data_IF_099321051113
#
_entry.id   IF_099321051113
#
_cell.length_a   1.000
_cell.length_b   1.000
_cell.length_c   1.000
_cell.angle_alpha   90.00
_cell.angle_beta   90.00
_cell.angle_gamma   90.00
#
_symmetry.space_group_name_H-M   'P 1'
#
loop_
_entity.id
_entity.type
_entity.pdbx_description
1 polymer ?
#
# COMPACT_ATOMS: atom_id res chain seq x y z
N UNK A 1 29.46 5.44 -3.76
CA UNK A 1 28.63 6.17 -5.18
C UNK A 1 27.71 7.14 -3.68
N UNK A 2 27.40 8.35 -4.50
CA UNK A 2 26.74 9.18 -3.36
C UNK A 2 25.34 9.22 -3.73
N UNK A 3 24.25 8.50 -3.49
CA UNK A 3 22.64 8.51 -3.35
C UNK A 3 22.23 9.43 -3.87
N UNK A 4 21.30 10.11 -5.31
CA UNK A 4 20.58 11.69 -5.13
C UNK A 4 19.53 10.76 -5.25
N UNK A 5 18.56 10.83 -3.50
CA UNK A 5 17.09 10.08 -3.73
C UNK A 5 16.08 10.79 -5.32
N UNK A 6 15.30 10.45 -5.47
CA UNK A 6 14.10 10.29 -5.99
C UNK A 6 13.15 11.74 -5.14
N UNK A 7 12.47 12.69 -5.90
CA UNK A 7 11.88 13.24 -5.43
C UNK A 7 10.77 12.27 -4.44
N UNK A 8 10.17 12.94 -3.54
CA UNK A 8 9.47 12.21 -2.12
C UNK A 8 8.19 11.77 -2.08
N UNK A 9 7.47 13.16 -3.16
CA UNK A 9 6.26 12.41 -3.40
C UNK A 9 5.91 13.05 -5.01
N UNK A 10 5.52 11.99 -6.00
CA UNK A 10 4.92 11.78 -7.22
C UNK A 10 3.84 12.82 -6.98
N UNK A 11 3.78 13.84 -7.68
CA UNK A 11 2.31 14.84 -7.38
C UNK A 11 2.28 15.24 -8.66
N UNK A 12 3.40 15.11 -9.56
CA UNK A 12 3.52 15.87 -11.30
C UNK A 12 2.25 15.26 -11.70
N UNK A 13 0.81 15.47 -12.53
CA UNK A 13 0.34 14.74 -13.50
C UNK A 13 0.83 14.19 -14.20
N UNK A 14 1.78 14.36 -14.95
CA UNK A 14 2.71 13.49 -15.86
C UNK A 14 3.47 12.64 -15.96
N UNK A 15 3.96 12.54 -14.21
CA UNK A 15 4.61 11.83 -13.90
C UNK A 15 3.54 10.52 -13.25
N UNK A 16 2.41 10.70 -12.66
CA UNK A 16 1.42 9.88 -12.11
C UNK A 16 0.67 9.24 -13.25
N UNK A 17 0.59 9.63 -14.25
CA UNK A 17 -0.19 9.08 -15.51
C UNK A 17 0.73 8.08 -16.24
N UNK A 18 2.15 8.61 -16.85
CA UNK A 18 3.26 7.80 -17.34
C UNK A 18 3.39 6.51 -16.37
N UNK A 19 3.33 6.67 -14.95
CA UNK A 19 3.54 5.87 -14.14
C UNK A 19 2.00 4.44 -14.17
N UNK A 20 1.04 5.16 -14.26
CA UNK A 20 0.14 4.40 -14.00
C UNK A 20 -0.44 3.34 -15.50
N UNK A 21 0.40 4.17 -16.35
CA UNK A 21 0.13 3.63 -18.06
C UNK A 21 1.24 2.66 -18.30
N UNK A 22 2.45 2.54 -17.53
CA UNK A 22 3.39 1.67 -17.11
C UNK A 22 2.53 -0.04 -17.05
N UNK A 23 3.52 -0.97 -17.79
CA UNK A 23 3.00 -2.46 -17.11
C UNK A 23 3.73 -2.70 -16.48
N UNK A 24 3.32 -2.66 -15.27
CA UNK A 24 3.86 -3.61 -13.91
C UNK A 24 3.38 -5.16 -13.66
N UNK A 25 2.19 -5.32 -14.40
CA UNK A 25 1.61 -6.26 -14.23
C UNK A 25 2.40 -7.58 -13.83
N UNK A 26 3.08 -8.44 -14.31
CA UNK A 26 3.70 -9.33 -13.98
C UNK A 26 4.41 -8.81 -12.88
N UNK A 27 5.06 -8.24 -12.41
CA UNK A 27 5.52 -7.86 -11.49
C UNK A 27 4.63 -7.93 -9.77
N UNK A 28 3.85 -7.10 -10.24
CA UNK A 28 3.00 -6.99 -9.20
C UNK A 28 2.41 -8.37 -8.83
N UNK A 29 1.84 -9.08 -9.85
CA UNK A 29 1.20 -10.05 -9.69
C UNK A 29 2.32 -11.49 -8.98
N UNK A 30 3.57 -11.63 -9.68
CA UNK A 30 4.63 -12.13 -8.34
C UNK A 30 4.60 -11.71 -7.28
N UNK A 31 4.79 -10.24 -6.90
CA UNK A 31 4.69 -9.82 -5.73
C UNK A 31 3.70 -10.30 -4.93
N UNK A 32 2.04 -10.52 -5.01
CA UNK A 32 1.04 -11.03 -4.65
C UNK A 32 1.37 -12.48 -4.43
N UNK A 33 1.43 -13.10 -5.44
CA UNK A 33 2.04 -14.54 -4.90
C UNK A 33 2.56 -14.64 -4.00
N UNK A 34 3.86 -14.41 -3.93
CA UNK A 34 4.86 -15.01 -3.20
C UNK A 34 4.54 -14.19 -1.25
N UNK A 35 3.44 -12.70 -1.70
CA UNK A 35 2.96 -12.47 -0.36
C UNK A 35 2.03 -13.52 0.22
N UNK A 36 0.97 -13.90 -0.59
CA UNK A 36 -0.29 -14.93 -0.22
C UNK A 36 0.94 -16.62 0.03
N UNK A 37 2.14 -16.54 -0.41
CA UNK A 37 2.75 -18.23 0.01
C UNK A 37 3.18 -18.08 1.55
N UNK A 38 3.79 -16.88 1.88
CA UNK A 38 4.33 -16.02 3.02
C UNK A 38 2.77 -16.13 4.05
N UNK A 39 1.85 -15.54 3.59
CA UNK A 39 0.64 -15.40 4.73
C UNK A 39 0.42 -17.14 5.08
N UNK A 40 0.00 -18.18 4.00
CA UNK A 40 0.17 -19.43 3.93
C UNK A 40 0.72 -20.38 4.90
N UNK A 41 2.07 -19.66 4.79
CA UNK A 41 3.63 -20.25 5.52
C UNK A 41 3.06 -20.01 6.67
N UNK A 42 3.21 -18.91 7.19
CA UNK A 42 3.07 -18.08 8.83
C UNK A 42 2.06 -17.91 9.42
N UNK A 43 1.04 -17.87 9.09
CA UNK A 43 -0.36 -17.67 9.17
C UNK A 43 -1.28 -18.88 9.25
N UNK A 44 -1.09 -19.60 8.30
CA UNK A 44 -1.91 -20.82 8.04
C UNK A 44 -3.58 -20.09 7.13
N UNK A 45 -3.99 -19.36 7.95
CA UNK A 45 -5.28 -18.37 7.11
C UNK A 45 -5.15 -17.04 8.05
N UNK A 46 -5.72 -15.98 7.48
CA UNK A 46 -6.30 -14.98 8.49
C UNK A 46 -7.29 -14.66 8.83
N UNK A 47 -7.34 -14.15 9.72
CA UNK A 47 -8.65 -14.51 10.11
C UNK A 47 -9.91 -13.50 9.30
N UNK A 48 -11.41 -13.68 9.21
CA UNK A 48 -12.03 -12.61 8.93
C UNK A 48 -11.80 -11.24 9.61
N UNK A 49 -11.86 -10.09 8.66
CA UNK A 49 -11.54 -8.77 9.17
C UNK A 49 -10.26 -8.13 9.72
N UNK A 50 -9.29 -9.44 9.02
CA UNK A 50 -7.74 -8.66 9.02
C UNK A 50 -7.43 -7.94 8.50
N UNK A 51 -6.62 -6.89 9.01
CA UNK A 51 -6.16 -5.22 8.30
C UNK A 51 -5.21 -5.52 7.67
N UNK A 52 -4.99 -5.26 6.31
CA UNK A 52 -3.70 -5.17 5.44
C UNK A 52 -3.60 -4.09 5.22
N UNK A 53 -1.95 -3.38 4.94
CA UNK A 53 -1.64 -1.70 5.24
C UNK A 53 -0.94 -2.34 4.07
N UNK A 54 -1.18 -1.50 2.41
CA UNK A 54 -0.18 -1.12 1.71
C UNK A 54 0.43 0.48 1.79
N UNK A 55 1.94 0.47 2.25
CA UNK A 55 2.67 1.62 2.58
C UNK A 55 3.20 2.08 0.99
N UNK A 56 3.34 3.46 0.80
CA UNK A 56 3.28 3.67 -0.59
C UNK A 56 2.52 2.70 -1.80
N UNK A 57 1.24 3.15 -1.29
CA UNK A 57 0.29 2.22 -2.47
C UNK A 57 0.11 2.77 -3.88
N UNK A 58 1.04 3.55 -3.99
CA UNK A 58 1.01 4.28 -4.97
C UNK A 58 -0.96 4.34 -6.23
N UNK A 59 -1.20 4.50 -6.93
CA UNK A 59 -2.08 4.28 -8.16
C UNK A 59 -3.37 2.93 -7.40
N UNK A 60 -2.42 2.00 -6.83
CA UNK A 60 -3.15 1.23 -6.22
C UNK A 60 -3.50 -0.33 -6.62
N UNK A 61 -2.37 -0.41 -7.28
CA UNK A 61 -1.85 -1.78 -8.22
C UNK A 61 -1.87 -2.82 -7.28
N UNK A 62 -1.27 -2.90 -6.05
CA UNK A 62 -0.87 -3.98 -5.38
C UNK A 62 -2.29 -4.01 -4.54
N UNK A 63 -2.72 -3.36 -3.55
CA UNK A 63 -3.83 -3.18 -2.94
C UNK A 63 -4.71 -3.62 -3.81
N UNK A 64 -5.59 -2.91 -5.15
CA UNK A 64 -6.46 -4.01 -5.70
C UNK A 64 -6.43 -5.36 -5.49
N UNK A 65 -5.13 -5.68 -6.20
CA UNK A 65 -4.99 -7.31 -6.23
C UNK A 65 -5.13 -8.08 -4.72
N UNK A 66 -4.21 -7.74 -3.71
CA UNK A 66 -4.83 -8.09 -2.32
C UNK A 66 -5.84 -8.00 -2.21
N UNK A 67 -6.74 -6.99 -2.13
CA UNK A 67 -8.51 -7.08 -2.15
C UNK A 67 -9.24 -8.33 -2.59
N UNK A 68 -8.75 -8.36 -3.98
CA UNK A 68 -9.36 -9.52 -4.97
C UNK A 68 -9.03 -10.84 -4.09
N UNK A 69 -7.77 -11.21 -3.93
CA UNK A 69 -7.38 -12.37 -3.41
C UNK A 69 -7.62 -12.64 -1.82
N UNK A 70 -7.77 -11.54 -0.78
CA UNK A 70 -8.14 -12.05 0.22
C UNK A 70 -9.41 -11.32 0.46
N UNK A 71 -11.10 -11.50 0.13
CA UNK A 71 -12.14 -11.12 0.13
C UNK A 71 -12.71 -10.71 1.48
N UNK A 72 -12.08 -11.32 2.62
CA UNK A 72 -12.30 -11.60 3.98
C UNK A 72 -11.64 -10.81 4.82
N UNK A 73 -10.88 -10.09 4.19
CA UNK A 73 -9.78 -9.29 4.87
C UNK A 73 -10.00 -7.30 4.70
N UNK A 74 -10.17 -6.56 5.10
CA UNK A 74 -9.80 -5.04 4.95
C UNK A 74 -8.38 -4.67 4.56
N UNK A 75 -8.60 -4.17 3.33
CA UNK A 75 -7.45 -3.45 2.69
C UNK A 75 -7.06 -2.01 2.79
N UNK A 76 -6.21 -1.60 2.92
CA UNK A 76 -6.33 -0.27 2.87
C UNK A 76 -4.51 0.71 2.57
N UNK A 77 -4.66 1.12 1.28
CA UNK A 77 -3.96 1.56 0.46
C UNK A 77 -3.55 3.11 1.18
N UNK A 78 -1.94 3.16 1.35
CA UNK A 78 -1.80 4.73 1.84
C UNK A 78 -0.72 5.27 1.26
N UNK A 79 -0.72 6.81 0.96
CA UNK A 79 -0.01 7.13 -0.21
C UNK A 79 0.15 8.99 0.23
N UNK A 80 1.65 9.38 0.59
CA UNK A 80 1.66 10.71 0.70
C UNK A 80 1.25 11.56 -0.70
N UNK A 81 0.92 10.76 -1.37
CA UNK A 81 0.95 11.73 -2.46
C UNK A 81 -0.87 11.84 -3.16
N UNK A 82 -0.79 13.14 -3.47
CA UNK A 82 -2.33 13.30 -3.73
C UNK A 82 -2.94 12.63 -4.79
N UNK A 83 -2.29 13.06 -5.74
CA UNK A 83 -2.05 12.95 -7.45
C UNK A 83 -2.31 11.28 -7.72
N UNK A 84 -1.78 10.27 -6.68
CA UNK A 84 -1.57 9.04 -6.64
C UNK A 84 -3.22 8.34 -5.81
N UNK A 85 -3.56 8.86 -4.79
CA UNK A 85 -4.73 8.56 -4.15
C UNK A 85 -6.01 8.95 -4.64
N UNK A 86 -6.15 10.09 -5.54
CA UNK A 86 -6.77 10.68 -6.94
C UNK A 86 -7.30 9.33 -7.91
N UNK A 87 -5.86 8.96 -8.21
CA UNK A 87 -5.99 7.67 -9.58
C UNK A 87 -6.62 6.83 -8.72
N UNK A 88 -5.84 6.05 -7.41
CA UNK A 88 -6.29 4.94 -7.13
C UNK A 88 -7.75 4.85 -6.49
N UNK A 89 -8.75 6.14 -6.30
CA UNK A 89 -10.04 5.73 -5.54
C UNK A 89 -10.84 6.01 -7.16
N UNK A 90 -10.03 6.62 -8.80
CA UNK A 90 -11.36 6.72 -9.68
C UNK A 90 -10.84 4.95 -10.36
N UNK A 91 -9.68 4.45 -10.21
CA UNK A 91 -9.82 3.05 -10.81
C UNK A 91 -10.44 2.17 -9.99
N UNK A 92 -10.43 2.36 -8.12
CA UNK A 92 -11.59 1.81 -7.89
C UNK A 92 -13.14 2.04 -8.22
N UNK A 93 -13.61 3.04 -8.39
CA UNK A 93 -14.66 3.57 -8.73
C UNK A 93 -15.00 2.79 -10.21
N UNK A 94 -14.47 2.93 -11.00
CA UNK A 94 -14.06 2.36 -12.35
C UNK A 94 -14.48 0.52 -12.05
N UNK A 95 -13.99 -0.11 -11.48
CA UNK A 95 -13.28 -1.19 -11.50
C UNK A 95 -14.86 -2.46 -11.35
N UNK A 96 -15.22 -3.34 -12.46
CA UNK A 96 -16.08 -4.20 -12.33
C UNK A 96 -16.02 -5.42 -12.25
N UNK A 97 -16.59 -6.42 -11.97
CA UNK A 97 -17.12 -6.45 -10.42
C UNK A 97 -16.44 -5.00 -9.02
N UNK A 98 -17.39 -5.19 -8.37
CA UNK A 98 -16.85 -4.01 -7.76
C UNK A 98 -15.75 -5.01 -6.23
N UNK A 99 -14.72 -3.65 -5.82
CA UNK A 99 -14.54 -4.16 -4.77
C UNK A 99 -14.50 -3.66 -3.71
N UNK A 100 -15.23 -4.37 -2.54
CA UNK A 100 -16.01 -3.32 -1.30
C UNK A 100 -14.87 -3.37 0.08
N UNK A 101 -13.89 -4.36 -0.61
CA UNK A 101 -13.33 -4.50 1.13
C UNK A 101 -11.65 -3.71 0.87
N UNK A 102 -11.55 -2.65 0.60
CA UNK A 102 -10.53 -1.68 -0.16
C UNK A 102 -11.04 -0.36 0.02
N UNK A 103 -9.75 0.18 0.49
CA UNK A 103 -10.20 1.75 0.60
C UNK A 103 -8.58 2.46 0.57
N UNK A 104 -9.03 3.73 0.59
CA UNK A 104 -7.24 4.79 -0.24
C UNK A 104 -7.21 5.71 1.20
N UNK A 105 -6.30 6.04 1.76
CA UNK A 105 -6.31 7.02 2.66
C UNK A 105 -4.59 8.04 1.94
N UNK A 106 -4.98 9.11 2.11
CA UNK A 106 -4.17 9.98 1.71
C UNK A 106 -2.91 10.11 3.35
N UNK A 107 -2.18 9.95 3.50
CA UNK A 107 -0.98 9.91 4.87
C UNK A 107 0.14 9.94 4.00
N UNK A 108 1.12 11.31 4.53
CA UNK A 108 2.27 11.31 4.73
C UNK A 108 3.07 10.61 5.43
N UNK A 109 3.68 9.39 5.60
CA UNK A 109 4.48 8.42 6.22
C UNK A 109 5.56 9.41 7.08
N UNK A 110 6.26 10.89 6.84
CA UNK A 110 7.26 11.62 6.54
C UNK A 110 6.52 12.43 8.03
N UNK A 111 5.28 13.06 8.07
CA UNK A 111 4.93 13.94 9.02
C UNK A 111 3.17 13.71 9.60
N UNK A 112 2.60 12.06 9.84
CA UNK A 112 1.86 11.89 10.53
C UNK A 112 1.75 12.19 11.95
N UNK A 113 0.76 12.48 12.48
CA UNK A 113 0.20 11.99 14.04
C UNK A 113 -0.22 11.04 14.37
N UNK A 114 -0.32 10.45 15.38
CA UNK A 114 -0.89 8.80 15.68
C UNK A 114 -1.83 9.32 15.50
N UNK A 115 -3.18 10.13 15.95
CA UNK A 115 -4.37 10.24 16.29
C UNK A 115 -5.01 10.47 14.62
N UNK A 116 -4.08 10.84 13.30
CA UNK A 116 -4.45 11.09 12.08
C UNK A 116 -5.03 9.24 11.35
N UNK A 117 -4.16 8.31 12.12
CA UNK A 117 -4.06 7.03 11.97
C UNK A 117 -4.82 6.30 12.69
N UNK A 118 -5.42 6.13 13.46
CA UNK A 118 -6.42 5.40 14.60
C UNK A 118 -7.00 4.32 13.77
N UNK A 119 -7.22 4.49 12.70
CA UNK A 119 -8.24 3.25 12.10
C UNK A 119 -7.65 2.20 11.24
N UNK A 120 -5.92 2.19 11.52
CA UNK A 120 -5.08 1.67 10.38
C UNK A 120 -3.89 1.31 11.06
N UNK A 121 -4.26 1.50 12.78
CA UNK A 121 -3.46 0.51 13.54
C UNK A 121 -3.90 -0.58 13.74
N UNK A 122 -3.11 -2.03 13.77
CA UNK A 122 -3.40 -3.37 14.59
C UNK A 122 -3.37 -3.93 13.30
N UNK A 123 -2.58 -3.80 12.49
CA UNK A 123 -2.54 -4.50 10.53
C UNK A 123 -2.17 -5.76 11.07
N UNK A 124 -2.42 -6.64 10.19
CA UNK A 124 -1.84 -7.90 10.99
C UNK A 124 -0.88 -8.57 9.52
N UNK A 125 -1.39 -7.79 8.92
CA UNK A 125 0.12 -7.79 7.58
C UNK A 125 0.20 -6.61 6.71
N UNK A 126 1.40 -6.40 6.69
CA UNK A 126 1.90 -4.80 6.20
C UNK A 126 2.76 -5.24 5.09
N UNK A 127 2.51 -4.84 3.83
CA UNK A 127 3.53 -4.77 2.44
C UNK A 127 3.78 -3.18 2.10
N UNK A 128 5.12 -3.08 1.21
CA UNK A 128 5.37 -2.29 0.80
C UNK A 128 6.14 -2.28 -0.27
N UNK A 129 5.73 -2.21 -1.77
CA UNK A 129 6.63 -2.27 -2.66
C UNK A 129 6.84 -1.14 -3.72
N UNK A 130 8.39 -0.94 -3.98
CA UNK A 130 9.04 -0.04 -4.98
C UNK A 130 8.66 1.50 -4.39
N UNK A 131 8.58 1.62 -2.81
CA UNK A 131 8.19 3.09 -1.95
C UNK A 131 9.72 3.60 -1.39
N UNK A 132 10.23 2.56 -0.47
CA UNK A 132 11.49 2.89 -0.16
C UNK A 132 12.67 3.70 -0.21
N UNK A 133 12.63 3.63 -1.83
CA UNK A 133 13.65 4.48 -2.39
C UNK A 133 13.22 5.53 -2.27
N UNK A 134 11.88 5.96 -2.19
CA UNK A 134 11.54 7.90 -2.23
C UNK A 134 11.79 8.39 -0.98
N UNK A 135 11.92 7.63 -0.02
CA UNK A 135 12.08 7.84 1.39
C UNK A 135 13.67 8.42 1.47
N UNK A 136 14.00 9.98 1.94
CA UNK A 136 15.16 10.14 2.41
C UNK A 136 15.88 9.92 3.29
N UNK A 137 14.93 9.27 4.73
CA UNK A 137 14.87 8.83 6.21
C UNK A 137 14.43 7.21 5.70
N UNK A 138 15.11 6.33 5.38
CA UNK A 138 14.24 5.09 5.41
C UNK A 138 14.40 4.36 6.80
N UNK A 139 14.79 4.87 7.68
CA UNK A 139 14.63 4.39 9.01
C UNK A 139 12.64 4.98 9.24
N UNK A 140 12.16 5.77 8.47
CA UNK A 140 10.25 6.33 8.43
C UNK A 140 9.90 4.98 8.28
N UNK A 141 10.08 4.37 7.62
CA UNK A 141 9.26 3.00 7.17
C UNK A 141 9.26 2.13 8.38
N UNK A 142 10.10 1.83 8.45
CA UNK A 142 10.40 0.82 9.62
C UNK A 142 9.58 1.09 11.59
N UNK A 143 9.50 2.51 11.32
CA UNK A 143 9.33 3.20 12.27
C UNK A 143 7.48 3.16 12.19
N UNK A 144 7.18 3.82 11.12
CA UNK A 144 5.80 3.10 10.39
C UNK A 144 5.26 2.12 10.67
N UNK A 145 5.79 1.30 10.66
CA UNK A 145 5.63 -0.17 10.09
C UNK A 145 5.32 -0.81 12.04
N UNK A 146 6.78 -0.20 12.96
CA UNK A 146 6.53 -0.64 13.98
C UNK A 146 5.49 -0.24 14.87
N UNK A 147 4.72 0.99 14.36
CA UNK A 147 3.29 1.35 15.32
C UNK A 147 2.38 1.25 14.60
N UNK A 148 2.33 0.47 13.52
CA UNK A 148 0.90 -0.03 12.73
C UNK A 148 0.65 -1.00 13.15
N UNK A 149 1.90 -2.28 13.17
CA UNK A 149 1.61 -3.37 13.38
C UNK A 149 0.70 -4.01 14.24
N UNK A 150 0.08 -5.11 13.87
CA UNK A 150 -0.43 -5.85 15.28
C UNK A 150 0.89 -6.44 16.11
N UNK A 151 0.30 -7.13 17.60
CA UNK A 151 1.36 -7.44 18.41
C UNK A 151 2.62 -8.90 17.48
N UNK A 152 1.73 -9.29 16.70
CA UNK A 152 2.04 -10.72 16.22
C UNK A 152 2.11 -10.51 14.31
N UNK A 153 2.41 -8.96 13.98
CA UNK A 153 2.13 -9.42 12.60
C UNK A 153 3.78 -9.16 11.59
#
# INVERSE_FOLDING_TARGET
>A
MQRFPEPELMNASDQVIAYAEADFSSGDHSFVERLLELIDHFCSTLPPGSLILDLGCGPGNISERLAACLPLSEVIGIDGASSMISMANQKLFCRRPAITNLNYQLVDLRHYCLDDIQDIKGASVIVSNSFLHHLHAPQTLWASVKQLAAPNA
#
